data_IF_227607361704
#
_entry.id   IF_227607361704
#
_cell.length_a   1.000
_cell.length_b   1.000
_cell.length_c   1.000
_cell.angle_alpha   90.00
_cell.angle_beta   90.00
_cell.angle_gamma   90.00
#
_symmetry.space_group_name_H-M   'P 1'
#
loop_
_entity.id
_entity.type
_entity.pdbx_description
1 polymer ?
#
# COMPACT_ATOMS: atom_id res chain seq x y z
N UNK A 1 18.57 4.85 -60.30
CA UNK A 1 19.32 3.58 -59.49
C UNK A 1 17.44 2.57 -59.78
N UNK A 2 17.81 1.19 -59.42
CA UNK A 2 16.54 0.71 -60.27
C UNK A 2 15.66 0.32 -58.81
N UNK A 3 14.55 -0.23 -58.50
CA UNK A 3 13.69 -0.37 -57.95
C UNK A 3 13.47 -1.25 -57.79
N UNK A 4 13.75 -2.12 -56.39
CA UNK A 4 13.38 -3.49 -56.06
C UNK A 4 12.41 -4.12 -55.22
N UNK A 5 11.20 -4.84 -56.42
CA UNK A 5 10.00 -5.22 -56.22
C UNK A 5 10.72 -6.44 -55.47
N UNK A 6 9.68 -6.66 -54.22
CA UNK A 6 9.83 -8.19 -53.44
C UNK A 6 8.23 -8.97 -53.30
N UNK A 7 8.52 -10.30 -53.66
CA UNK A 7 7.81 -11.30 -54.19
C UNK A 7 6.85 -12.03 -53.03
N UNK A 8 5.88 -12.33 -52.63
CA UNK A 8 5.30 -13.01 -51.42
C UNK A 8 5.36 -14.25 -51.61
N UNK A 9 6.08 -15.13 -51.10
CA UNK A 9 5.70 -16.58 -50.77
C UNK A 9 3.95 -17.37 -50.49
N UNK A 10 3.68 -18.30 -51.03
CA UNK A 10 2.33 -18.87 -50.55
C UNK A 10 2.88 -20.14 -49.76
N UNK A 11 1.90 -20.35 -49.05
CA UNK A 11 2.38 -21.66 -48.29
C UNK A 11 1.28 -22.28 -47.08
N UNK A 12 0.60 -22.61 -47.88
CA UNK A 12 -1.19 -23.05 -47.48
C UNK A 12 -0.87 -24.40 -46.61
N UNK A 13 -1.75 -24.68 -45.82
CA UNK A 13 -2.11 -26.39 -45.24
C UNK A 13 -1.33 -26.96 -44.37
N UNK A 14 -1.70 -27.03 -42.95
CA UNK A 14 -1.81 -28.73 -42.28
C UNK A 14 -2.82 -28.06 -40.73
N UNK A 15 -4.31 -28.70 -41.09
CA UNK A 15 -4.93 -29.28 -39.94
C UNK A 15 -3.90 -30.56 -39.06
N UNK A 16 -4.45 -30.72 -37.55
CA UNK A 16 -4.39 -31.61 -36.93
C UNK A 16 -4.89 -31.74 -35.46
N UNK A 17 -5.96 -32.47 -35.04
CA UNK A 17 -6.30 -33.18 -34.25
C UNK A 17 -6.75 -32.46 -33.12
N UNK A 18 -7.90 -32.19 -32.76
CA UNK A 18 -8.86 -32.33 -31.44
C UNK A 18 -8.28 -33.26 -30.79
N UNK A 19 -7.64 -33.51 -29.36
CA UNK A 19 -7.88 -34.29 -28.52
C UNK A 19 -8.96 -34.56 -27.32
N UNK A 20 -9.82 -34.30 -27.47
CA UNK A 20 -10.84 -34.78 -26.31
C UNK A 20 -11.14 -35.51 -25.54
N UNK A 21 -10.33 -35.29 -24.16
CA UNK A 21 -10.05 -35.63 -22.98
C UNK A 21 -11.22 -36.11 -22.38
N UNK A 22 -12.17 -37.05 -22.61
CA UNK A 22 -13.03 -37.41 -21.60
C UNK A 22 -12.22 -38.17 -20.54
N UNK A 23 -13.23 -37.26 -18.90
CA UNK A 23 -12.99 -37.64 -17.79
C UNK A 23 -14.14 -37.84 -16.88
N UNK A 24 -14.05 -38.92 -16.21
CA UNK A 24 -15.21 -40.13 -15.95
C UNK A 24 -16.10 -39.12 -14.81
N UNK A 25 -17.21 -39.29 -15.18
CA UNK A 25 -18.17 -38.63 -13.59
C UNK A 25 -18.67 -40.11 -13.08
N UNK A 26 -18.09 -39.43 -11.85
CA UNK A 26 -18.05 -40.50 -10.87
C UNK A 26 -19.71 -40.20 -9.52
N UNK A 27 -20.02 -41.00 -9.53
CA UNK A 27 -21.89 -40.65 -8.87
C UNK A 27 -21.07 -40.47 -7.09
N UNK A 28 -21.80 -39.57 -6.62
CA UNK A 28 -21.77 -39.34 -5.48
C UNK A 28 -22.91 -39.31 -4.95
N UNK A 29 -23.36 -40.14 -3.61
CA UNK A 29 -24.73 -39.90 -3.05
C UNK A 29 -25.30 -39.20 -2.09
N UNK A 30 -26.30 -39.03 -2.79
CA UNK A 30 -27.14 -37.74 -1.60
C UNK A 30 -27.36 -37.61 -0.80
N UNK A 31 -27.31 -36.58 0.46
CA UNK A 31 -27.39 -36.71 1.48
C UNK A 31 -29.16 -36.64 2.09
N UNK A 32 -29.27 -37.46 3.06
CA UNK A 32 -30.52 -37.85 3.65
C UNK A 32 -31.22 -36.20 4.02
N UNK A 33 -32.76 -35.83 3.90
CA UNK A 33 -33.09 -34.94 3.99
C UNK A 33 -33.51 -34.60 5.85
N UNK A 34 -33.24 -34.23 5.95
CA UNK A 34 -33.64 -33.54 7.22
C UNK A 34 -34.21 -32.09 8.14
N UNK A 35 -35.68 -32.85 8.38
CA UNK A 35 -36.52 -31.75 8.62
C UNK A 35 -36.48 -30.79 9.68
N UNK A 36 -37.11 -29.65 8.99
CA UNK A 36 -37.46 -28.41 10.32
C UNK A 36 -37.07 -28.28 11.26
N UNK A 37 -36.78 -26.98 11.60
CA UNK A 37 -36.79 -26.41 12.83
C UNK A 37 -36.95 -24.75 12.35
N UNK A 38 -38.60 -24.42 12.35
CA UNK A 38 -38.94 -23.10 12.35
C UNK A 38 -38.39 -22.12 13.59
N UNK A 39 -37.07 -21.69 13.29
CA UNK A 39 -36.48 -20.66 14.30
C UNK A 39 -36.75 -19.25 13.30
N UNK A 40 -37.89 -18.14 13.88
CA UNK A 40 -37.89 -17.16 13.41
C UNK A 40 -36.45 -16.34 12.79
N UNK A 41 -36.52 -15.44 11.82
CA UNK A 41 -35.15 -14.80 11.21
C UNK A 41 -35.52 -13.53 12.34
N UNK A 42 -34.24 -13.80 12.77
CA UNK A 42 -33.89 -12.78 14.28
C UNK A 42 -33.60 -11.68 12.92
N UNK A 43 -33.47 -10.20 12.49
CA UNK A 43 -33.14 -9.85 12.15
C UNK A 43 -31.89 -8.97 11.82
N UNK A 44 -31.54 -10.20 10.81
CA UNK A 44 -30.38 -9.99 10.10
C UNK A 44 -30.35 -8.61 9.43
N UNK A 45 -29.43 -7.65 10.20
CA UNK A 45 -28.75 -6.50 9.94
C UNK A 45 -27.47 -6.52 8.72
N UNK A 46 -28.29 -7.20 7.49
CA UNK A 46 -27.54 -6.77 6.79
C UNK A 46 -26.78 -5.87 6.01
N UNK A 47 -25.77 -5.67 6.86
CA UNK A 47 -25.16 -4.12 6.74
C UNK A 47 -25.16 -3.85 5.16
N UNK A 48 -25.42 -3.00 5.07
CA UNK A 48 -25.50 -2.29 3.62
C UNK A 48 -23.36 -2.00 3.26
N UNK A 49 -23.15 -3.01 2.68
CA UNK A 49 -21.80 -3.04 2.39
C UNK A 49 -21.76 -2.20 1.01
N UNK A 50 -21.37 -1.41 0.76
CA UNK A 50 -21.19 -1.14 -0.50
C UNK A 50 -20.23 -1.75 -1.34
N UNK A 51 -21.13 -1.97 -2.47
CA UNK A 51 -20.41 -2.87 -3.50
C UNK A 51 -19.44 -2.52 -4.46
N UNK A 52 -18.11 -2.44 -4.34
CA UNK A 52 -17.34 -2.19 -4.47
C UNK A 52 -16.68 -2.47 -5.79
N UNK A 53 -16.28 -2.13 -7.05
CA UNK A 53 -16.25 -2.79 -8.41
C UNK A 53 -14.65 -3.24 -8.54
N UNK A 54 -13.72 -2.70 -7.51
CA UNK A 54 -12.08 -2.41 -7.08
C UNK A 54 -11.95 -3.44 -6.04
N UNK A 55 -10.73 -3.54 -5.90
CA UNK A 55 -10.29 -4.47 -4.72
C UNK A 55 -10.91 -3.92 -3.30
N UNK A 56 -10.98 -4.17 -2.55
CA UNK A 56 -11.50 -3.30 -1.20
C UNK A 56 -11.05 -4.28 0.03
N UNK A 57 -10.31 -3.27 1.36
CA UNK A 57 -9.89 -4.21 2.23
C UNK A 57 -10.61 -3.38 3.53
N UNK A 58 -11.13 -3.85 4.10
CA UNK A 58 -12.17 -3.26 5.37
C UNK A 58 -11.16 -4.03 6.68
N UNK A 59 -11.22 -2.99 7.26
CA UNK A 59 -9.73 -3.41 8.47
C UNK A 59 -10.66 -2.99 9.78
N UNK A 60 -10.95 -4.41 10.62
CA UNK A 60 -11.25 -3.92 12.44
C UNK A 60 -11.27 -2.96 13.24
N UNK A 61 -10.60 -1.53 12.82
CA UNK A 61 -10.15 -0.49 13.00
C UNK A 61 -10.85 0.63 13.22
N UNK A 62 -11.30 1.47 14.11
CA UNK A 62 -12.38 2.92 13.62
C UNK A 62 -11.49 3.32 13.14
N UNK A 63 -9.81 3.66 13.61
CA UNK A 63 -9.36 5.16 12.03
C UNK A 63 -8.22 3.80 11.97
N UNK A 64 -7.32 4.32 11.09
CA UNK A 64 -6.09 4.19 10.78
C UNK A 64 -5.41 4.80 10.93
N UNK A 65 -4.31 4.48 12.00
CA UNK A 65 -2.82 5.19 11.99
C UNK A 65 -1.64 5.25 10.89
N UNK A 66 -1.00 6.61 11.22
CA UNK A 66 -0.02 6.61 10.17
C UNK A 66 1.18 5.42 10.26
N UNK A 67 1.14 4.88 10.99
CA UNK A 67 2.08 3.57 10.86
C UNK A 67 1.31 2.60 10.19
N UNK A 68 -0.10 2.04 10.48
CA UNK A 68 -0.71 0.90 9.74
C UNK A 68 -0.87 1.63 8.38
N UNK A 69 -0.91 3.13 7.81
CA UNK A 69 -1.61 3.41 6.65
C UNK A 69 -0.01 3.41 5.76
N UNK A 70 1.35 4.01 6.41
CA UNK A 70 2.80 3.74 5.93
C UNK A 70 2.90 2.13 5.80
N UNK A 71 2.45 1.41 6.43
CA UNK A 71 2.62 -0.77 6.57
C UNK A 71 2.22 -0.98 5.45
N UNK A 72 0.90 -0.44 4.87
CA UNK A 72 -0.26 -0.78 4.06
C UNK A 72 0.45 -0.34 2.86
N UNK A 73 0.97 0.79 2.66
CA UNK A 73 0.96 1.64 1.03
C UNK A 73 2.83 1.00 1.15
N UNK A 74 3.35 0.78 2.19
CA UNK A 74 4.73 0.00 1.26
C UNK A 74 4.42 -1.41 0.85
N UNK A 75 3.71 -2.01 1.89
CA UNK A 75 3.34 -3.71 1.67
C UNK A 75 2.67 -3.55 0.04
N UNK A 76 1.88 -2.40 -0.17
CA UNK A 76 1.04 -2.26 -1.53
C UNK A 76 2.14 -2.41 -2.49
N UNK A 77 2.81 -1.18 -2.72
CA UNK A 77 4.59 -0.67 -3.27
C UNK A 77 4.80 -2.22 -3.73
N UNK A 78 5.11 -3.15 -2.92
CA UNK A 78 6.23 -4.39 -2.85
C UNK A 78 5.05 -5.55 -3.44
N UNK A 79 4.07 -5.75 -3.14
CA UNK A 79 2.95 -6.50 -4.16
C UNK A 79 2.80 -5.89 -5.66
N UNK A 80 2.54 -4.70 -5.98
CA UNK A 80 2.78 -4.42 -7.65
C UNK A 80 3.49 -4.47 -8.17
N UNK A 81 4.89 -4.03 -7.50
CA UNK A 81 6.30 -4.56 -8.05
C UNK A 81 6.23 -6.02 -8.52
N UNK A 82 5.71 -6.68 -7.56
CA UNK A 82 5.82 -8.47 -8.07
C UNK A 82 4.36 -8.49 -8.99
N UNK A 83 3.59 -8.14 -8.97
CA UNK A 83 2.12 -7.98 -9.65
C UNK A 83 2.20 -7.74 -11.14
N UNK A 84 2.95 -6.75 -11.52
CA UNK A 84 3.49 -6.26 -12.61
C UNK A 84 4.72 -6.58 -13.47
N UNK A 85 5.05 -7.73 -12.67
CA UNK A 85 6.60 -8.75 -13.38
C UNK A 85 7.94 -7.11 -13.38
N UNK A 86 7.94 -6.62 -12.35
CA UNK A 86 8.69 -5.45 -11.92
C UNK A 86 10.25 -6.07 -11.61
N UNK A 87 10.17 -7.44 -10.90
CA UNK A 87 10.35 -8.12 -9.68
C UNK A 87 10.12 -9.33 -10.32
N UNK A 88 10.91 -10.61 -9.92
CA UNK A 88 10.68 -12.00 -10.52
C UNK A 88 10.57 -12.39 -9.14
N UNK A 89 10.48 -12.34 -7.86
CA UNK A 89 10.06 -12.71 -7.01
C UNK A 89 9.01 -11.70 -5.77
N UNK A 90 8.60 -11.74 -4.80
CA UNK A 90 7.91 -10.85 -3.74
C UNK A 90 9.36 -10.43 -2.92
N UNK A 91 9.09 -9.18 -2.68
CA UNK A 91 10.37 -8.50 -1.80
C UNK A 91 10.53 -9.31 -0.81
N UNK A 92 9.69 -10.29 0.00
CA UNK A 92 10.05 -10.96 0.97
C UNK A 92 11.01 -12.14 0.66
N UNK A 93 10.79 -12.77 0.00
CA UNK A 93 11.24 -13.61 -0.79
C UNK A 93 12.85 -13.37 -1.53
N UNK A 94 12.63 -12.51 -2.15
CA UNK A 94 14.11 -12.10 -2.70
C UNK A 94 15.00 -11.63 -1.39
N UNK A 95 14.75 -11.06 -0.13
CA UNK A 95 15.54 -11.10 0.78
C UNK A 95 15.70 -12.08 1.09
N UNK A 96 15.69 -13.00 0.86
CA UNK A 96 15.93 -14.13 1.70
C UNK A 96 16.81 -15.27 1.02
N UNK A 97 16.64 -15.27 -0.60
CA UNK A 97 17.65 -15.66 -1.62
C UNK A 97 18.87 -15.67 -1.58
N UNK A 98 19.86 -16.35 -1.52
CA UNK A 98 21.07 -16.44 -1.76
C UNK A 98 21.85 -15.20 -2.61
N UNK A 99 23.24 -14.73 -2.90
CA UNK A 99 23.62 -13.67 -3.62
C UNK A 99 23.50 -15.06 -4.94
N UNK A 100 23.40 -14.67 -6.01
CA UNK A 100 23.51 -15.34 -6.99
C UNK A 100 24.80 -14.72 -8.23
N UNK A 101 25.22 -15.52 -8.33
CA UNK A 101 27.04 -15.54 -9.06
C UNK A 101 27.43 -14.51 -10.35
N UNK A 102 25.70 -14.31 -10.73
CA UNK A 102 25.69 -12.72 -11.40
C UNK A 102 25.54 -11.51 -10.53
N UNK A 103 26.67 -10.62 -10.41
CA UNK A 103 27.15 -9.49 -9.58
C UNK A 103 26.21 -8.58 -10.25
N UNK A 104 25.79 -8.66 -11.40
CA UNK A 104 24.38 -7.37 -12.30
C UNK A 104 23.23 -8.22 -11.30
N UNK A 105 22.91 -8.67 -10.81
CA UNK A 105 21.47 -9.23 -10.38
C UNK A 105 21.48 -9.00 -9.01
N UNK A 106 22.25 -9.40 -8.35
CA UNK A 106 22.88 -9.17 -6.79
C UNK A 106 22.70 -7.49 -6.78
N UNK A 107 23.64 -7.14 -7.44
CA UNK A 107 23.69 -4.96 -7.01
C UNK A 107 21.84 -4.77 -7.15
N UNK A 108 21.42 -5.20 -8.54
CA UNK A 108 20.10 -4.39 -8.67
C UNK A 108 19.06 -5.08 -7.80
N UNK A 109 18.69 -6.29 -6.94
CA UNK A 109 18.45 -6.67 -5.67
C UNK A 109 18.63 -5.57 -4.67
N UNK A 110 19.77 -5.83 -4.43
CA UNK A 110 20.32 -4.85 -3.34
C UNK A 110 20.39 -3.51 -2.83
N UNK A 111 19.96 -3.03 -4.43
CA UNK A 111 19.86 -1.11 -4.80
C UNK A 111 17.98 -1.44 -4.45
N UNK A 112 17.31 -2.36 -4.93
CA UNK A 112 15.84 -2.64 -4.89
C UNK A 112 15.41 -2.47 -3.14
N UNK A 113 16.76 -3.14 -2.61
CA UNK A 113 16.26 -3.70 -1.14
C UNK A 113 16.26 -2.24 -0.32
N UNK A 114 17.46 -1.29 -0.68
CA UNK A 114 17.82 -0.44 0.12
C UNK A 114 16.60 0.49 -0.13
N UNK A 115 16.07 0.87 -1.59
CA UNK A 115 15.41 1.98 -2.31
C UNK A 115 13.60 1.54 -1.41
N UNK A 116 13.47 0.43 -1.09
CA UNK A 116 12.10 0.11 -0.61
C UNK A 116 12.37 0.23 0.70
N UNK A 117 13.37 -0.41 1.50
CA UNK A 117 13.62 0.17 2.91
C UNK A 117 13.85 1.62 3.26
N UNK A 118 14.35 2.44 2.81
CA UNK A 118 13.69 3.73 2.31
C UNK A 118 12.63 4.57 2.30
N UNK A 119 12.33 4.00 1.06
CA UNK A 119 10.90 4.47 1.32
C UNK A 119 10.00 3.91 2.60
N UNK A 120 10.15 2.74 2.70
CA UNK A 120 9.19 2.52 3.72
C UNK A 120 9.39 3.15 5.25
N UNK A 121 11.05 3.81 5.31
CA UNK A 121 11.22 4.94 6.26
C UNK A 121 10.99 6.03 6.49
N UNK A 122 10.51 6.67 5.01
CA UNK A 122 10.30 8.18 4.52
C UNK A 122 8.41 7.67 4.52
N UNK A 123 7.71 6.69 4.29
CA UNK A 123 6.01 6.58 4.41
C UNK A 123 5.90 6.51 5.60
N UNK A 124 6.62 5.99 6.60
CA UNK A 124 5.87 6.50 8.30
C UNK A 124 6.15 7.92 8.47
N UNK A 125 7.17 8.69 8.47
CA UNK A 125 7.61 10.07 8.87
C UNK A 125 6.59 11.21 7.73
N UNK A 126 6.25 10.39 6.32
CA UNK A 126 5.30 10.97 5.12
C UNK A 126 3.76 11.14 6.05
N UNK A 127 3.13 9.89 6.64
CA UNK A 127 1.75 9.43 6.74
C UNK A 127 1.09 10.49 7.96
N UNK A 128 2.74 10.73 8.88
CA UNK A 128 2.55 11.52 10.28
C UNK A 128 2.51 13.03 9.81
N UNK A 129 3.10 13.48 9.07
CA UNK A 129 3.59 15.02 8.50
C UNK A 129 1.91 15.48 7.08
N UNK A 130 1.61 13.79 7.02
CA UNK A 130 0.31 14.20 6.43
C UNK A 130 -1.12 14.32 7.44
N UNK A 131 -1.01 13.69 7.96
CA UNK A 131 -2.20 13.61 9.24
C UNK A 131 -2.36 15.09 9.97
N UNK A 132 -0.92 15.60 10.13
CA UNK A 132 -0.90 16.87 10.88
C UNK A 132 -1.49 18.38 9.51
N UNK A 133 -0.96 17.52 8.16
CA UNK A 133 -1.50 18.79 7.34
C UNK A 133 -2.60 18.62 7.20
N UNK A 134 -3.41 17.36 7.12
CA UNK A 134 -5.17 16.96 7.10
C UNK A 134 -5.50 17.78 8.69
N UNK A 135 -5.28 17.92 9.49
CA UNK A 135 -5.40 18.91 10.65
C UNK A 135 -6.00 20.39 10.30
N UNK A 136 -4.49 20.65 10.03
CA UNK A 136 -4.80 22.27 9.56
C UNK A 136 -5.61 22.85 8.61
N UNK A 137 -5.92 21.71 7.47
CA UNK A 137 -6.86 22.07 6.67
C UNK A 137 -8.18 22.16 7.00
N UNK A 138 -8.70 21.31 7.97
CA UNK A 138 -9.54 21.53 8.80
C UNK A 138 -9.80 22.40 9.38
N UNK A 139 -8.80 22.96 10.27
CA UNK A 139 -9.26 24.44 10.73
C UNK A 139 -9.15 25.59 10.33
N UNK A 140 -8.37 25.12 8.72
CA UNK A 140 -7.97 27.07 8.21
C UNK A 140 -9.41 26.92 7.17
N UNK A 141 -10.74 26.25 7.00
CA UNK A 141 -11.88 26.82 6.37
C UNK A 141 -12.59 28.10 6.75
N UNK A 142 -12.75 28.74 5.56
CA UNK A 142 -13.68 30.14 6.15
C UNK A 142 -14.74 29.67 6.26
N UNK A 143 -15.33 28.43 6.64
CA UNK A 143 -16.83 28.30 7.13
C UNK A 143 -16.89 28.40 8.75
N UNK A 144 -16.94 29.43 9.23
CA UNK A 144 -16.90 29.88 11.14
C UNK A 144 -18.19 29.19 11.30
N UNK A 145 -18.92 28.84 10.35
CA UNK A 145 -20.33 28.81 10.91
C UNK A 145 -20.63 27.14 10.99
N UNK A 146 -19.64 26.85 12.51
CA UNK A 146 -20.48 25.76 13.42
C UNK A 146 -21.63 25.41 13.53
N UNK A 147 -22.12 24.39 12.82
CA UNK A 147 -23.36 23.99 13.03
C UNK A 147 -23.00 22.92 14.16
N UNK A 148 -23.66 23.92 15.18
CA UNK A 148 -23.26 22.85 15.82
C UNK A 148 -23.91 21.21 16.18
N UNK A 149 -24.17 20.91 15.13
CA UNK A 149 -25.05 19.16 14.68
C UNK A 149 -23.73 18.34 14.14
N UNK A 150 -22.56 18.61 13.36
CA UNK A 150 -21.99 18.13 12.74
C UNK A 150 -21.29 17.00 13.81
N UNK A 151 -21.40 15.37 13.84
CA UNK A 151 -20.57 15.33 14.50
C UNK A 151 -18.88 15.58 14.26
N UNK A 152 -18.11 15.31 15.38
CA UNK A 152 -16.66 15.47 15.08
C UNK A 152 -15.94 14.62 14.08
N UNK A 153 -16.47 13.84 13.81
CA UNK A 153 -15.48 12.10 13.05
C UNK A 153 -15.40 12.76 11.59
N UNK A 154 -14.99 13.76 11.16
CA UNK A 154 -14.11 13.95 9.98
C UNK A 154 -12.79 13.25 9.74
N UNK A 155 -12.85 12.41 9.02
CA UNK A 155 -11.83 11.02 8.92
C UNK A 155 -11.01 11.45 7.83
N UNK A 156 -9.84 11.73 7.74
CA UNK A 156 -9.36 11.83 6.30
C UNK A 156 -9.24 11.00 5.94
N UNK A 157 -8.59 11.11 3.89
CA UNK A 157 -8.85 10.28 2.89
C UNK A 157 -7.45 10.57 2.21
N UNK A 158 -6.49 9.44 2.56
CA UNK A 158 -4.86 9.65 1.78
C UNK A 158 -5.20 8.86 0.69
N UNK A 159 -4.45 9.61 -0.47
CA UNK A 159 -4.40 9.17 -1.95
C UNK A 159 -3.01 9.13 -2.61
N UNK A 160 -2.73 7.65 -2.79
CA UNK A 160 -1.28 7.99 -3.16
C UNK A 160 -0.88 7.06 -4.87
N UNK A 161 -0.28 7.42 -5.54
CA UNK A 161 -0.60 6.98 -6.91
C UNK A 161 0.91 5.90 -7.19
N UNK A 162 1.11 4.78 -7.18
CA UNK A 162 2.02 4.06 -7.94
C UNK A 162 2.31 3.78 -9.55
N UNK A 163 3.14 4.65 -10.04
CA UNK A 163 3.06 5.05 -11.89
C UNK A 163 4.12 4.32 -12.41
N UNK A 164 4.01 3.14 -13.16
CA UNK A 164 5.20 1.90 -13.78
C UNK A 164 5.44 2.78 -15.37
N UNK A 165 6.82 3.48 -15.69
CA UNK A 165 6.71 3.42 -17.19
C UNK A 165 8.18 4.00 -17.06
N UNK A 166 8.27 4.94 -18.23
CA UNK A 166 9.98 5.48 -18.47
C UNK A 166 9.67 6.94 -17.67
N UNK A 167 8.44 7.60 -16.94
CA UNK A 167 8.23 8.84 -16.51
C UNK A 167 6.16 8.43 -16.17
N UNK A 168 5.87 9.75 -15.52
CA UNK A 168 4.57 9.77 -15.03
C UNK A 168 4.09 10.22 -16.16
N UNK A 169 4.50 11.19 -16.74
CA UNK A 169 3.35 11.74 -17.98
C UNK A 169 3.44 10.54 -19.25
N UNK A 170 4.22 9.63 -19.36
CA UNK A 170 4.04 8.43 -20.23
C UNK A 170 4.11 7.02 -19.40
N UNK A 171 3.00 6.88 -18.49
CA UNK A 171 2.98 5.68 -17.63
C UNK A 171 2.19 4.17 -18.60
N UNK A 172 2.81 3.30 -18.18
CA UNK A 172 2.30 2.09 -18.68
C UNK A 172 1.39 1.57 -17.95
N UNK A 173 1.41 1.79 -16.79
CA UNK A 173 0.14 1.19 -16.03
C UNK A 173 0.40 2.09 -14.44
N UNK A 174 -0.85 2.51 -13.98
CA UNK A 174 -0.98 3.39 -12.72
C UNK A 174 -1.96 2.64 -11.82
N UNK A 175 -1.59 2.20 -10.84
CA UNK A 175 -2.06 1.64 -9.43
C UNK A 175 -2.43 2.60 -8.47
N UNK A 176 -4.05 3.16 -8.21
CA UNK A 176 -4.17 3.72 -7.19
C UNK A 176 -4.30 3.34 -5.27
N UNK A 177 -3.97 3.75 -4.44
CA UNK A 177 -4.43 3.42 -3.21
C UNK A 177 -5.08 4.60 -3.17
N UNK A 178 -6.32 4.48 -2.51
CA UNK A 178 -6.91 5.24 -1.60
C UNK A 178 -7.20 4.32 -0.42
N UNK A 179 -7.06 5.42 0.95
CA UNK A 179 -6.99 5.39 2.42
C UNK A 179 -8.40 6.00 2.81
N UNK A 180 -8.60 5.26 3.17
CA UNK A 180 -10.66 6.08 4.05
C UNK A 180 -9.91 6.06 5.53
N UNK A 181 -10.39 7.00 6.61
CA UNK A 181 -10.35 6.83 7.74
C UNK A 181 -9.12 7.21 8.49
N UNK A 182 -8.06 7.78 7.89
CA UNK A 182 -6.77 8.48 8.52
C UNK A 182 -6.61 9.21 9.55
N UNK A 183 -6.30 8.61 10.61
CA UNK A 183 -6.51 9.29 12.14
C UNK A 183 -5.60 10.79 11.59
N UNK A 184 -6.47 11.72 12.08
CA UNK A 184 -5.85 13.14 11.42
C UNK A 184 -5.40 13.68 13.25
N UNK A 185 -4.00 13.69 13.42
CA UNK A 185 -3.51 14.81 14.42
C UNK A 185 -3.17 16.15 14.21
N UNK A 186 -3.95 16.58 15.66
CA UNK A 186 -4.11 17.45 15.50
C UNK A 186 -2.51 18.47 16.09
N UNK A 187 -2.12 19.00 15.71
CA UNK A 187 -0.14 19.46 15.55
C UNK A 187 -0.48 20.88 16.32
N UNK A 188 -0.45 20.83 17.76
CA UNK A 188 -0.27 22.17 18.56
C UNK A 188 -1.14 22.32 19.40
N UNK A 189 -2.25 21.24 19.87
CA UNK A 189 -3.21 21.32 20.87
C UNK A 189 -2.33 19.99 21.60
N UNK A 190 -1.32 20.84 22.22
CA UNK A 190 -0.52 20.16 23.21
C UNK A 190 -1.76 19.78 24.03
N UNK A 191 -2.07 18.23 24.10
CA UNK A 191 -3.41 17.53 25.24
C UNK A 191 -3.10 17.97 26.45
N UNK A 192 -3.43 19.19 26.46
CA UNK A 192 -3.32 19.91 28.19
C UNK A 192 -4.67 19.16 28.65
N UNK A 193 -5.16 17.89 28.93
CA UNK A 193 -6.01 17.08 29.57
C UNK A 193 -5.09 15.68 29.83
N UNK A 194 -4.44 15.41 31.07
CA UNK A 194 -5.04 15.31 32.52
C UNK A 194 -4.31 15.15 33.43
N UNK A 195 -3.60 15.51 33.30
CA UNK A 195 -2.80 15.96 34.87
C UNK A 195 -2.91 17.49 35.59
N UNK A 196 -4.44 17.32 35.98
CA UNK A 196 -5.01 18.70 36.63
C UNK A 196 -5.62 18.02 38.06
N UNK A 197 -4.57 16.57 38.98
CA UNK A 197 -4.56 16.77 39.69
C UNK A 197 -3.81 17.59 40.83
N UNK A 198 -3.95 18.45 41.35
CA UNK A 198 -3.46 19.07 42.55
C UNK A 198 -1.92 19.74 42.36
N UNK A 199 -1.54 20.79 41.83
CA UNK A 199 -0.39 21.60 42.43
C UNK A 199 -0.86 22.84 42.50
N UNK A 200 -0.51 23.25 43.77
CA UNK A 200 -0.72 24.23 44.74
C UNK A 200 -0.03 25.46 44.36
N UNK A 201 -0.78 26.70 43.87
CA UNK A 201 0.09 27.42 44.05
C UNK A 201 1.30 28.16 44.63
N UNK A 202 2.14 29.00 43.60
CA UNK A 202 3.44 29.20 43.91
C UNK A 202 4.14 29.73 42.78
N UNK A 203 4.14 30.96 42.48
CA UNK A 203 4.98 31.68 42.31
C UNK A 203 5.98 31.82 40.70
N UNK A 204 5.53 32.71 40.04
CA UNK A 204 6.70 33.17 39.28
C UNK A 204 8.46 33.25 39.27
N UNK A 205 8.82 32.96 38.00
CA UNK A 205 9.87 33.78 37.83
C UNK A 205 10.03 33.88 35.90
N UNK A 206 10.01 34.99 35.50
CA UNK A 206 10.32 35.29 34.21
C UNK A 206 11.82 34.82 34.26
N UNK A 207 12.09 34.21 32.60
CA UNK A 207 13.87 34.23 32.35
C UNK A 207 13.46 34.16 30.26
N UNK A 208 13.74 35.13 30.18
CA UNK A 208 14.09 35.86 28.75
C UNK A 208 15.41 35.47 28.52
N UNK A 209 15.24 34.74 27.42
CA UNK A 209 16.82 34.17 26.58
C UNK A 209 16.44 34.55 25.05
N UNK A 210 17.22 35.29 24.44
CA UNK A 210 17.36 36.25 23.39
C UNK A 210 18.68 35.36 22.99
N UNK A 211 18.90 34.68 21.89
CA UNK A 211 19.97 33.72 21.30
C UNK A 211 20.02 34.28 20.21
N UNK A 212 21.47 35.02 19.84
CA UNK A 212 21.33 35.13 18.49
C UNK A 212 21.52 34.46 17.25
N UNK A 213 21.50 34.43 16.40
CA UNK A 213 21.77 33.83 14.60
C UNK A 213 23.06 34.60 14.82
N UNK A 214 24.16 33.41 14.48
CA UNK A 214 25.36 33.15 13.44
C UNK A 214 24.96 32.27 12.35
N UNK A 215 25.12 33.13 11.29
CA UNK A 215 26.04 33.13 9.38
C UNK A 215 27.15 32.14 9.53
N UNK A 216 27.34 30.58 9.21
CA UNK A 216 28.49 30.15 8.50
C UNK A 216 27.90 29.39 7.68
N UNK A 217 27.91 29.59 6.54
CA UNK A 217 29.47 30.13 5.56
C UNK A 217 30.21 28.63 5.26
N UNK A 218 30.40 27.96 3.82
CA UNK A 218 30.72 27.39 3.04
C UNK A 218 31.72 26.53 3.41
N UNK A 219 31.61 24.78 2.98
CA UNK A 219 32.51 24.87 1.98
C UNK A 219 31.91 23.36 1.29
N UNK A 220 32.27 24.04 -0.43
CA UNK A 220 32.43 22.80 -1.28
C UNK A 220 33.92 22.09 -1.13
N UNK A 221 33.62 20.60 -1.49
CA UNK A 221 34.72 19.72 -1.39
C UNK A 221 34.59 18.88 -2.70
N UNK A 222 34.82 19.14 -3.63
CA UNK A 222 35.07 17.91 -4.84
C UNK A 222 36.45 17.71 -4.15
N UNK A 223 36.28 15.65 -4.22
CA UNK A 223 37.06 15.23 -4.23
C UNK A 223 36.37 13.20 -4.32
N UNK A 224 36.80 12.70 -4.08
CA UNK A 224 38.15 11.96 -4.96
C UNK A 224 37.60 10.28 -5.55
N UNK A 225 38.13 10.20 -7.21
CA UNK A 225 37.95 8.62 -7.55
C UNK A 225 39.15 7.79 -6.56
N UNK A 226 38.00 6.55 -6.44
CA UNK A 226 38.99 5.20 -6.43
C UNK A 226 38.24 4.06 -6.43
N UNK A 227 38.75 3.53 -7.69
CA UNK A 227 38.36 2.05 -7.96
C UNK A 227 39.54 0.80 -7.34
N UNK A 228 39.12 0.29 -6.37
CA UNK A 228 39.70 -0.15 -5.87
C UNK A 228 39.49 -1.49 -6.46
N UNK A 229 40.11 -1.97 -6.96
CA UNK A 229 39.52 -3.46 -7.60
C UNK A 229 40.87 -4.46 -6.64
N UNK A 230 40.14 -5.21 -5.75
CA UNK A 230 40.81 -6.19 -4.45
C UNK A 230 40.31 -7.49 -5.44
N UNK A 231 41.51 -7.99 -5.56
CA UNK A 231 41.03 -9.69 -6.33
C UNK A 231 41.88 -10.79 -4.91
N UNK A 232 41.35 -11.77 -4.54
CA UNK A 232 41.20 -12.47 -3.53
C UNK A 232 40.67 -12.26 -2.48
N UNK A 233 39.79 -13.93 -2.29
CA UNK A 233 40.21 -15.12 -1.50
C UNK A 233 39.63 -16.34 -2.25
N UNK A 234 40.31 -16.96 -2.96
CA UNK A 234 40.89 -18.66 -2.10
C UNK A 234 39.66 -19.47 -1.61
N UNK A 235 39.57 -19.91 -3.18
CA UNK A 235 38.84 -21.66 -2.87
C UNK A 235 39.45 -22.67 -1.62
N UNK A 236 38.43 -22.69 -0.57
CA UNK A 236 38.79 -23.85 0.37
C UNK A 236 37.13 -24.63 0.37
N UNK A 237 38.39 -26.06 -0.58
CA UNK A 237 37.76 -26.85 -0.21
C UNK A 237 37.59 -27.67 0.75
N UNK A 238 36.26 -27.62 1.41
CA UNK A 238 36.00 -28.28 2.93
C UNK A 238 35.18 -29.46 2.68
N UNK A 239 35.38 -30.61 2.08
CA UNK A 239 35.33 -32.02 2.66
C UNK A 239 34.93 -32.43 4.04
N UNK A 240 33.85 -32.13 4.16
CA UNK A 240 33.84 -32.50 5.52
C UNK A 240 32.71 -34.21 5.20
N UNK A 241 33.19 -35.13 5.22
CA UNK A 241 32.28 -36.32 5.08
C UNK A 241 31.65 -36.55 6.46
N UNK A 242 31.30 -37.83 6.96
CA UNK A 242 30.51 -38.62 7.74
C UNK A 242 29.67 -37.71 9.03
N UNK A 243 28.38 -38.86 8.81
CA UNK A 243 28.14 -40.05 10.06
C UNK A 243 27.98 -39.93 11.20
N UNK A 244 26.86 -40.92 11.51
CA UNK A 244 26.60 -41.23 13.10
C UNK A 244 25.11 -40.51 13.77
N UNK A 245 24.89 -41.23 14.76
CA UNK A 245 23.46 -41.36 14.62
C UNK A 245 22.56 -41.32 15.78
N UNK A 246 21.50 -41.94 16.07
CA UNK A 246 20.50 -42.48 17.27
C UNK A 246 19.92 -41.64 18.04
N UNK A 247 18.70 -41.15 18.03
CA UNK A 247 17.51 -41.87 19.34
C UNK A 247 18.33 -41.36 20.48
N UNK A 248 17.36 -40.19 21.40
CA UNK A 248 17.41 -40.12 22.94
C UNK A 248 16.67 -41.06 23.29
N UNK A 249 16.79 -41.35 24.62
CA UNK A 249 16.19 -42.56 25.31
C UNK A 249 14.63 -41.61 26.11
N UNK A 250 13.35 -42.61 25.80
CA UNK A 250 12.25 -42.19 26.77
C UNK A 250 12.75 -42.19 28.35
N UNK A 251 12.42 -41.04 29.07
CA UNK A 251 12.81 -41.15 30.29
C UNK A 251 11.60 -40.92 30.74
N UNK A 252 10.59 -42.00 31.52
CA UNK A 252 9.70 -41.51 32.47
C UNK A 252 9.62 -40.41 33.69
N UNK A 253 9.79 -39.48 33.78
CA UNK A 253 10.14 -38.55 34.93
C UNK A 253 8.79 -38.38 35.53
N UNK A 254 8.14 -39.28 36.47
CA UNK A 254 7.33 -39.16 37.71
C UNK A 254 7.35 -37.97 38.20
N UNK A 255 6.81 -36.17 37.46
CA UNK A 255 7.09 -35.15 38.32
C UNK A 255 6.02 -35.08 39.46
N UNK A 256 6.22 -34.78 40.83
CA UNK A 256 5.06 -34.16 42.13
C UNK A 256 4.53 -32.81 41.57
N UNK A 257 3.55 -33.13 42.06
CA UNK A 257 2.58 -31.44 41.99
C UNK A 257 3.18 -30.56 42.55
N UNK A 258 3.50 -29.73 42.29
CA UNK A 258 3.59 -28.58 42.58
C UNK A 258 2.65 -27.84 42.87
N UNK A 259 2.91 -26.37 43.70
CA UNK A 259 1.56 -25.59 43.97
C UNK A 259 1.32 -24.80 42.77
N UNK A 260 0.04 -24.50 41.67
CA UNK A 260 -0.23 -23.75 41.27
C UNK A 260 0.15 -22.39 41.16
N UNK A 261 1.14 -21.74 40.25
CA UNK A 261 1.52 -20.54 40.79
C UNK A 261 -0.06 -19.64 40.44
N UNK A 262 -0.16 -18.91 41.23
CA UNK A 262 -1.07 -17.68 41.06
C UNK A 262 -1.90 -17.35 39.75
N UNK A 263 -2.60 -17.74 38.91
CA UNK A 263 -2.98 -16.60 37.91
C UNK A 263 -2.96 -15.51 38.16
N UNK A 264 -1.72 -14.58 37.93
CA UNK A 264 -1.96 -12.95 37.80
C UNK A 264 -2.27 -13.06 36.40
N UNK A 265 -3.36 -12.27 35.82
CA UNK A 265 -3.54 -12.14 34.31
C UNK A 265 -2.92 -10.94 34.13
N UNK A 266 -1.64 -11.59 33.12
CA UNK A 266 -1.15 -10.66 32.20
C UNK A 266 -1.72 -9.39 31.57
N UNK A 267 -1.97 -8.18 31.97
CA UNK A 267 -1.87 -7.42 31.11
C UNK A 267 -0.91 -7.13 29.90
N UNK A 268 -1.97 -7.52 28.37
CA UNK A 268 -1.49 -7.62 27.18
C UNK A 268 -0.49 -6.76 26.87
N UNK A 269 0.58 -6.98 26.73
CA UNK A 269 1.04 -5.39 25.94
C UNK A 269 0.66 -4.58 24.88
N UNK A 270 0.33 -3.31 24.80
CA UNK A 270 -0.07 -3.09 23.66
C UNK A 270 0.42 -2.76 22.53
N UNK A 271 2.04 -2.91 22.68
CA UNK A 271 3.00 -3.35 21.83
C UNK A 271 2.96 -4.52 20.81
N UNK A 272 2.70 -5.40 21.36
CA UNK A 272 2.06 -6.77 20.84
C UNK A 272 1.13 -6.85 20.14
N UNK A 273 -0.19 -6.25 20.45
CA UNK A 273 -1.95 -5.68 20.06
C UNK A 273 -1.57 -5.21 18.78
N UNK A 274 -0.92 -3.66 18.54
CA UNK A 274 -0.74 -3.20 17.37
C UNK A 274 0.09 -3.82 16.38
N UNK A 275 1.01 -4.28 16.98
CA UNK A 275 2.00 -5.09 15.55
C UNK A 275 1.17 -6.57 15.26
N UNK A 276 0.62 -7.15 16.27
CA UNK A 276 -0.31 -8.40 15.52
C UNK A 276 -1.61 -7.46 14.47
N UNK A 277 -2.32 -6.61 14.60
CA UNK A 277 -2.81 -5.45 13.81
C UNK A 277 -2.67 -5.62 12.73
N UNK A 278 -1.39 -5.10 12.45
CA UNK A 278 -0.35 -4.81 11.94
C UNK A 278 -0.33 -5.43 10.59
N UNK A 279 0.00 -7.29 11.21
CA UNK A 279 0.06 -8.51 10.66
C UNK A 279 -0.71 -9.03 10.11
N UNK A 280 -2.41 -8.70 10.85
CA UNK A 280 -3.28 -9.28 10.43
C UNK A 280 -3.87 -7.82 8.94
N UNK A 281 -3.72 -6.95 9.02
CA UNK A 281 -4.00 -6.12 8.10
C UNK A 281 -3.28 -6.12 6.58
N UNK A 282 -1.90 -6.70 6.75
CA UNK A 282 -1.11 -6.59 6.08
C UNK A 282 -1.53 -8.23 5.33
N UNK A 283 -1.93 -9.09 6.01
CA UNK A 283 -2.41 -10.68 5.04
C UNK A 283 -3.31 -10.35 4.81
N UNK A 284 -4.38 -9.16 5.08
CA UNK A 284 -5.53 -9.12 4.71
C UNK A 284 -5.30 -8.54 3.20
N UNK A 285 -4.80 -7.57 3.03
CA UNK A 285 -4.34 -7.08 1.76
C UNK A 285 -3.93 -8.09 0.84
N UNK A 286 -2.52 -8.80 1.56
CA UNK A 286 -1.71 -9.48 0.68
C UNK A 286 -3.14 -10.73 -0.48
N UNK A 287 -3.81 -11.38 0.65
CA UNK A 287 -5.14 -11.79 0.05
C UNK A 287 -6.09 -11.17 -0.79
N UNK A 288 -6.61 -10.27 -0.52
CA UNK A 288 -7.52 -9.49 -1.63
C UNK A 288 -7.21 -9.24 -2.34
N UNK A 289 -5.38 -8.84 -2.66
CA UNK A 289 -4.70 -8.65 -3.97
C UNK A 289 -4.91 -9.72 -5.02
N UNK A 290 -4.50 -11.00 -3.97
CA UNK A 290 -4.74 -12.42 -4.38
C UNK A 290 -5.99 -12.43 -5.22
N UNK A 291 -6.90 -12.88 -4.91
CA UNK A 291 -8.04 -12.57 -5.29
C UNK A 291 -8.43 -11.78 -6.21
N UNK A 292 -7.85 -10.72 -6.72
CA UNK A 292 -8.14 -9.88 -7.45
C UNK A 292 -7.51 -9.85 -8.61
N UNK A 293 -6.59 -10.63 -8.41
CA UNK A 293 -5.37 -11.50 -9.52
C UNK A 293 -6.27 -12.20 -10.25
N UNK A 294 -6.91 -13.30 -9.99
CA UNK A 294 -7.90 -14.69 -10.20
C UNK A 294 -8.83 -14.36 -11.23
N UNK A 295 -9.24 -12.82 -10.93
CA UNK A 295 -10.78 -12.34 -12.01
C UNK A 295 -10.31 -12.32 -13.33
N UNK A 296 -11.21 -12.58 -14.29
CA UNK A 296 -10.60 -12.79 -15.72
C UNK A 296 -10.90 -11.10 -16.60
N UNK A 297 -11.24 -10.70 -15.66
CA UNK A 297 -11.16 -9.33 -16.26
C UNK A 297 -10.28 -8.18 -16.54
N UNK A 298 -8.66 -9.22 -16.45
CA UNK A 298 -7.21 -9.04 -16.36
C UNK A 298 -7.28 -7.98 -15.23
N UNK A 299 -7.65 -8.42 -14.17
CA UNK A 299 -6.94 -7.90 -12.88
C UNK A 299 -6.18 -7.25 -12.82
N UNK A 300 -5.17 -6.92 -10.93
CA UNK A 300 -4.21 -6.19 -11.30
C UNK A 300 -3.06 -6.96 -11.62
N UNK A 301 -2.77 -8.49 -12.20
CA UNK A 301 -1.75 -8.81 -12.90
C UNK A 301 -2.14 -8.43 -14.19
N UNK A 302 -0.84 -7.71 -14.59
CA UNK A 302 -0.39 -7.08 -15.98
C UNK A 302 1.34 -7.58 -16.28
N UNK A 303 1.65 -8.38 -17.05
CA UNK A 303 2.89 -8.05 -17.65
C UNK A 303 3.52 -7.19 -18.36
N UNK A 304 4.41 -6.67 -17.54
CA UNK A 304 5.26 -5.44 -17.68
C UNK A 304 7.04 -6.16 -17.98
N UNK A 305 7.21 -5.53 -18.89
CA UNK A 305 8.71 -5.07 -19.30
C UNK A 305 9.40 -4.55 -17.81
N UNK A 306 10.14 -4.69 -16.97
CA UNK A 306 10.90 -3.95 -16.19
C UNK A 306 11.22 -2.19 -16.51
N UNK A 307 10.45 -1.50 -15.54
CA UNK A 307 10.27 0.04 -15.72
C UNK A 307 11.05 0.52 -14.16
N UNK A 308 10.59 2.07 -14.44
CA UNK A 308 11.27 3.18 -13.52
C UNK A 308 9.43 2.94 -12.41
N UNK A 309 9.35 2.54 -11.54
CA UNK A 309 8.64 3.14 -10.88
C UNK A 309 8.38 4.30 -10.13
N UNK A 310 7.40 5.36 -10.05
CA UNK A 310 7.32 6.57 -9.15
C UNK A 310 6.36 6.15 -8.47
N UNK A 311 6.99 6.63 -7.05
CA UNK A 311 5.79 6.99 -6.03
C UNK A 311 4.83 8.16 -5.80
N UNK A 312 4.21 8.64 -5.90
CA UNK A 312 3.07 9.68 -5.74
C UNK A 312 2.42 10.17 -4.40
N UNK A 313 2.14 11.20 -3.87
CA UNK A 313 1.16 11.37 -2.80
C UNK A 313 0.64 12.57 -3.01
N UNK A 314 -0.91 12.44 -2.81
CA UNK A 314 -1.45 13.74 -2.81
C UNK A 314 -1.82 14.32 -1.54
N UNK A 315 -1.49 15.31 -1.29
CA UNK A 315 -1.14 16.44 -0.39
C UNK A 315 -1.65 17.74 -0.55
N UNK A 316 -2.10 18.43 0.23
CA UNK A 316 -2.07 19.37 0.41
C UNK A 316 -0.90 20.35 0.31
N UNK A 317 -0.99 21.93 -0.24
CA UNK A 317 -0.09 22.34 -0.87
C UNK A 317 1.43 22.70 0.81
N UNK A 318 0.70 22.62 1.75
CA UNK A 318 1.22 22.77 2.69
C UNK A 318 2.14 22.05 3.79
N UNK A 319 1.87 20.38 2.94
CA UNK A 319 2.52 19.69 3.18
C UNK A 319 3.79 19.81 2.95
N UNK A 320 4.58 19.52 4.03
CA UNK A 320 6.11 19.46 3.90
C UNK A 320 7.02 17.98 4.39
N UNK A 321 7.66 17.87 3.41
CA UNK A 321 8.89 16.83 3.67
C UNK A 321 9.59 16.77 2.88
N UNK A 322 11.17 16.54 3.20
CA UNK A 322 12.31 16.71 2.57
C UNK A 322 11.86 15.38 1.42
N UNK A 323 11.45 14.46 1.91
CA UNK A 323 11.61 13.59 0.65
C UNK A 323 11.08 13.31 -0.59
N UNK A 324 10.26 14.12 -0.24
CA UNK A 324 8.77 14.65 -1.49
C UNK A 324 8.92 16.02 -2.27
N UNK A 325 8.73 16.04 -3.53
CA UNK A 325 8.98 17.18 -4.51
C UNK A 325 7.25 17.46 -4.51
N UNK A 326 7.14 18.46 -4.77
CA UNK A 326 5.26 19.02 -5.15
C UNK A 326 5.92 19.15 -6.54
N UNK A 327 4.52 18.94 -6.94
CA UNK A 327 4.36 18.41 -8.99
C UNK A 327 3.42 19.31 -9.07
N UNK A 328 3.15 20.36 -8.92
CA UNK A 328 1.80 20.92 -9.36
C UNK A 328 1.58 21.10 -10.82
N UNK A 329 2.56 20.77 -11.55
CA UNK A 329 2.42 20.37 -13.17
C UNK A 329 1.36 19.12 -13.44
N UNK A 330 1.45 18.43 -12.94
CA UNK A 330 0.70 16.64 -12.81
C UNK A 330 -0.31 16.55 -12.14
N UNK A 331 -1.09 18.01 -11.31
CA UNK A 331 -1.73 17.83 -10.60
C UNK A 331 -3.33 17.64 -11.36
N UNK A 332 -3.89 18.12 -12.25
CA UNK A 332 -4.80 18.70 -13.34
C UNK A 332 -4.91 17.16 -14.00
N UNK A 333 -3.81 16.53 -14.20
CA UNK A 333 -3.94 15.23 -14.87
C UNK A 333 -3.85 14.21 -14.13
N UNK A 334 -3.30 14.11 -13.09
CA UNK A 334 -3.74 12.79 -12.19
C UNK A 334 -5.04 13.16 -10.70
N UNK A 335 -5.39 14.49 -10.96
CA UNK A 335 -6.85 14.56 -10.34
C UNK A 335 -7.73 14.04 -11.41
N UNK A 336 -7.94 14.02 -12.33
CA UNK A 336 -8.95 13.43 -13.48
C UNK A 336 -8.59 12.03 -13.27
N UNK A 337 -7.83 11.93 -13.67
CA UNK A 337 -7.13 10.19 -13.57
C UNK A 337 -7.63 9.34 -11.67
N UNK A 338 -7.58 10.15 -10.86
CA UNK A 338 -8.29 9.83 -9.94
C UNK A 338 -9.51 9.84 -9.74
N UNK A 339 -10.10 10.97 -10.03
CA UNK A 339 -11.95 11.11 -10.07
C UNK A 339 -12.23 10.21 -11.16
N UNK A 340 -11.94 9.81 -12.23
CA UNK A 340 -12.60 8.81 -13.22
C UNK A 340 -12.30 7.35 -12.65
N UNK A 341 -10.99 6.90 -11.75
CA UNK A 341 -10.57 5.94 -11.14
C UNK A 341 -11.59 5.73 -9.78
N UNK A 342 -11.80 7.10 -8.76
CA UNK A 342 -12.79 6.40 -8.17
C UNK A 342 -14.84 6.40 -8.61
N UNK A 343 -14.99 7.45 -9.42
CA UNK A 343 -16.40 7.30 -10.00
C UNK A 343 -16.76 5.80 -10.80
N UNK A 344 -15.57 5.06 -11.16
CA UNK A 344 -15.63 3.57 -11.51
C UNK A 344 -15.56 2.47 -10.37
N UNK A 345 -15.49 2.85 -9.15
CA UNK A 345 -15.11 2.05 -8.02
C UNK A 345 -16.55 1.82 -7.30
N UNK A 346 -17.17 2.96 -7.67
CA UNK A 346 -19.25 2.38 -7.00
C UNK A 346 -19.25 2.13 -8.01
N UNK A 347 -20.05 0.53 -8.22
CA UNK A 347 -21.38 -0.10 -8.55
C UNK A 347 -22.32 0.45 -8.72
N UNK A 348 -23.34 0.96 -9.47
CA UNK A 348 -24.12 1.48 -9.39
C UNK A 348 -25.38 0.32 -9.18
N UNK A 349 -26.06 -0.13 -8.26
CA UNK A 349 -26.68 -1.45 -8.47
C UNK A 349 -28.19 -0.70 -8.69
N UNK A 350 -28.40 0.15 -9.75
CA UNK A 350 -29.85 0.45 -10.05
C UNK A 350 -29.44 0.15 -11.66
N UNK A 351 -28.12 -0.21 -12.03
CA UNK A 351 -28.10 -0.18 -13.79
C UNK A 351 -27.93 -1.16 -14.16
N UNK A 352 -29.00 -2.57 -13.74
CA UNK A 352 -29.02 -3.85 -13.94
C UNK A 352 -29.12 -4.06 -15.38
N UNK A 353 -29.17 -2.91 -16.15
CA UNK A 353 -29.51 -3.08 -17.77
C UNK A 353 -27.84 -3.20 -17.88
N UNK A 354 -28.02 -4.54 -19.01
CA UNK A 354 -26.51 -4.88 -19.68
C UNK A 354 -25.61 -3.27 -19.85
N UNK A 355 -25.09 -3.19 -19.48
CA UNK A 355 -24.09 -1.67 -19.54
C UNK A 355 -23.24 -2.11 -20.17
N UNK A 356 -23.13 -1.07 -21.79
CA UNK A 356 -22.68 -1.34 -22.76
C UNK A 356 -21.17 -1.64 -22.21
N UNK A 357 -19.89 -2.22 -22.34
CA UNK A 357 -18.84 -2.04 -22.04
C UNK A 357 -18.25 -0.66 -22.14
N UNK A 358 -17.67 -0.45 -21.08
CA UNK A 358 -17.42 0.88 -20.59
C UNK A 358 -16.14 1.17 -21.53
N UNK A 359 -16.50 2.40 -22.59
CA UNK A 359 -16.46 2.66 -23.89
C UNK A 359 -14.81 2.96 -23.14
N UNK A 360 -13.21 2.43 -23.59
CA UNK A 360 -12.20 2.22 -23.05
C UNK A 360 -11.63 3.60 -23.63
N UNK A 361 -11.46 4.35 -22.35
CA UNK A 361 -10.72 5.64 -23.06
C UNK A 361 -9.67 5.15 -23.23
N UNK A 362 -8.56 5.65 -24.48
CA UNK A 362 -7.37 5.34 -25.31
C UNK A 362 -6.56 5.99 -23.92
N UNK A 363 -6.04 5.00 -23.23
CA UNK A 363 -5.23 5.74 -21.87
C UNK A 363 -4.19 4.02 -21.36
N UNK A 364 -3.24 4.20 -20.31
CA UNK A 364 -3.06 3.86 -19.22
C UNK A 364 -3.92 3.52 -18.76
N UNK A 365 -4.00 2.06 -18.73
CA UNK A 365 -4.80 1.32 -17.49
C UNK A 365 -5.06 1.73 -15.87
N UNK A 366 -5.74 2.38 -15.37
CA UNK A 366 -5.75 2.72 -13.78
C UNK A 366 -6.45 1.89 -13.25
N UNK A 367 -5.42 1.07 -12.43
CA UNK A 367 -6.44 0.16 -11.47
C UNK A 367 -6.53 0.71 -10.09
N UNK A 368 -6.91 0.42 -9.10
CA UNK A 368 -6.43 0.54 -7.66
C UNK A 368 -6.78 -0.56 -6.56
N UNK A 369 -6.78 -0.28 -5.21
CA UNK A 369 -6.72 -0.44 -3.87
C UNK A 369 -7.67 0.35 -3.19
N UNK A 370 -8.73 -0.25 -2.18
CA UNK A 370 -9.65 0.59 -1.02
C UNK A 370 -9.10 0.13 0.04
N UNK A 371 -8.49 0.83 0.85
CA UNK A 371 -8.40 0.43 2.02
C UNK A 371 -9.22 1.60 3.22
N UNK A 372 -10.54 0.99 3.80
CA UNK A 372 -11.34 1.71 5.00
C UNK A 372 -11.09 0.74 6.50
N UNK A 373 -11.36 1.91 7.36
CA UNK A 373 -11.50 1.11 8.45
C UNK A 373 -12.87 1.00 9.05
N UNK A 374 -13.51 0.66 9.78
CA UNK A 374 -14.79 0.08 10.10
C UNK A 374 -15.94 0.36 9.89
N UNK A 375 -15.51 1.53 10.20
CA UNK A 375 -17.19 2.09 9.45
C UNK A 375 -17.33 3.22 8.50
N UNK A 376 -16.46 3.30 7.54
CA UNK A 376 -15.77 4.01 6.52
C UNK A 376 -16.70 3.62 5.34
N UNK A 377 -17.00 4.35 4.91
CA UNK A 377 -17.64 3.44 3.14
C UNK A 377 -16.47 4.53 2.38
N UNK A 378 -16.45 4.22 0.86
CA UNK A 378 -15.76 4.96 -0.17
C UNK A 378 -16.26 6.37 -0.53
N UNK A 379 -15.56 7.41 0.29
CA UNK A 379 -16.20 8.69 -0.19
C UNK A 379 -15.81 8.93 -1.43
N UNK A 380 -16.91 9.10 -2.23
CA UNK A 380 -16.89 9.76 -3.25
C UNK A 380 -17.46 11.27 -3.83
N UNK A 381 -16.75 12.11 -3.40
CA UNK A 381 -17.43 13.47 -3.39
C UNK A 381 -17.56 13.87 -5.41
N UNK A 382 -19.10 13.74 -5.26
CA UNK A 382 -19.60 13.71 -6.67
C UNK A 382 -18.97 15.68 -6.93
N UNK A 383 -18.39 15.15 -8.06
CA UNK A 383 -17.57 16.67 -8.62
C UNK A 383 -18.89 17.12 -9.50
N UNK A 384 -20.25 17.59 -8.75
CA UNK A 384 -20.69 18.58 -9.79
C UNK A 384 -20.01 20.00 -9.40
N UNK A 385 -18.78 19.72 -10.00
CA UNK A 385 -17.32 21.12 -10.02
C UNK A 385 -18.61 21.52 -11.40
N UNK A 386 -19.92 23.20 -10.68
CA UNK A 386 -19.63 24.22 -11.15
C UNK A 386 -18.31 24.51 -11.85
N UNK A 387 -17.72 24.43 -12.78
CA UNK A 387 -16.21 24.87 -13.45
C UNK A 387 -16.08 26.36 -12.98
N UNK A 388 -17.14 26.90 -12.74
CA UNK A 388 -16.75 28.65 -12.26
C UNK A 388 -16.97 28.82 -10.83
N UNK A 389 -17.46 27.46 -9.75
CA UNK A 389 -17.06 27.66 -8.33
C UNK A 389 -15.87 27.24 -8.08
N UNK A 390 -14.80 28.50 -7.00
CA UNK A 390 -13.84 28.42 -6.34
C UNK A 390 -14.11 27.22 -4.76
N UNK A 391 -14.00 25.57 -5.12
CA UNK A 391 -14.22 25.26 -3.75
C UNK A 391 -13.19 25.33 -3.15
N UNK A 392 -12.79 26.27 -2.46
CA UNK A 392 -11.38 26.71 -2.24
C UNK A 392 -10.32 25.62 -1.78
N UNK A 393 -11.21 24.77 -1.08
CA UNK A 393 -10.44 23.74 -0.29
C UNK A 393 -9.81 22.50 -0.72
N UNK A 394 -10.67 22.04 -2.01
CA UNK A 394 -9.69 20.95 -2.85
C UNK A 394 -9.21 21.62 -3.82
N UNK A 395 -8.74 22.70 -4.07
CA UNK A 395 -7.79 23.69 -5.00
C UNK A 395 -6.50 23.70 -4.53
N UNK A 396 -6.42 23.50 -3.04
CA UNK A 396 -5.15 23.49 -2.33
C UNK A 396 -4.00 22.10 -2.10
N UNK A 397 -5.01 20.85 -2.65
CA UNK A 397 -4.44 19.41 -2.69
C UNK A 397 -3.23 19.66 -4.21
N UNK A 398 -2.40 18.88 -3.85
CA UNK A 398 -1.20 18.94 -5.24
C UNK A 398 -1.04 17.51 -4.72
N UNK A 399 -0.04 17.08 -6.10
CA UNK A 399 0.62 15.57 -5.88
C UNK A 399 1.96 16.01 -5.99
N UNK A 400 2.60 14.87 -4.87
CA UNK A 400 4.14 15.28 -4.55
C UNK A 400 4.17 13.80 -5.01
N UNK A 401 5.96 13.98 -5.65
CA UNK A 401 6.55 12.87 -6.06
C UNK A 401 7.83 12.20 -5.04
N UNK A 402 7.74 11.40 -4.66
CA UNK A 402 9.17 10.92 -3.71
C UNK A 402 10.65 11.02 -4.67
N UNK A 403 11.40 11.55 -3.74
CA UNK A 403 13.01 11.47 -4.71
C UNK A 403 13.69 10.56 -4.69
N UNK A 404 13.07 9.32 -4.03
CA UNK A 404 13.94 8.54 -4.74
C UNK A 404 13.58 6.97 -5.58
N UNK A 405 14.51 6.31 -6.64
CA UNK A 405 14.04 5.79 -7.54
C UNK A 405 13.83 4.36 -7.10
N UNK A 406 13.03 3.36 -7.68
CA UNK A 406 12.73 2.59 -7.67
C UNK A 406 12.63 1.94 -9.11
N UNK A 407 13.47 0.77 -9.64
CA UNK A 407 13.65 0.33 -10.67
C UNK A 407 13.37 -1.31 -10.59
N UNK A 408 12.37 -1.98 -11.87
CA UNK A 408 12.21 -3.25 -12.08
C UNK A 408 13.48 -3.97 -12.23
N UNK A 409 13.69 -5.20 -12.20
CA UNK A 409 14.42 -6.04 -12.76
C UNK A 409 13.72 -7.45 -13.08
N UNK A 410 14.22 -8.26 -14.00
CA UNK A 410 13.86 -9.60 -14.24
C UNK A 410 14.98 -10.59 -14.79
N UNK A 411 16.06 -10.03 -14.64
CA UNK A 411 17.34 -11.01 -14.32
C UNK A 411 17.36 -11.31 -13.19
N UNK A 412 17.66 -12.79 -12.70
CA UNK A 412 17.88 -13.16 -11.51
C UNK A 412 18.42 -14.71 -11.35
#
# INVERSE_FOLDING_TARGET
MPILKSVPPPGDLAESNATTSRTNSRDVPAPPNGQNSDVPPDGQNTKDHQHLTIPAVHLDVDEISSAMAARLASSLVSHVLFLKSQIPFPVVQLARMPTSKDNKATKKKVDLMNAIDTLSSHLYTTFRALSTAFAVSVTSGPSGHKSHDQPPSRQAQAHMAIVLGAGVGAPKARVMLVMSGLKVHHAGVAQKQAHSLGATDGLAAKENVQVDEEEGSGSESEDDSSEGESEYYTDEDGESSDECPDTPPESDSSRSASPAPSEANPQPDPFLEEQQVLRTADRLLSRTLASACAESDGGLSSELAPTQTHILLRAPRHFDHPEWTPRQNLTRSLEKTLTVFLNGAIADPEAQAPASKPKYTSGPRTEGVWIGSKSQKLHVEPVDVDPDSPTQEESDMIWWTWNGKIMGFNDW
#
